data_IF_888761052506
#
_entry.id   IF_888761052506
#
_cell.length_a   1.000
_cell.length_b   1.000
_cell.length_c   1.000
_cell.angle_alpha   90.00
_cell.angle_beta   90.00
_cell.angle_gamma   90.00
#
_symmetry.space_group_name_H-M   'P 1'
#
loop_
_entity.id
_entity.type
_entity.pdbx_description
1 polymer ?
#
# COMPACT_ATOMS: atom_id res chain seq x y z
N UNK A 1 -16.17 -9.33 41.98
CA UNK A 1 -15.77 -8.82 40.58
C UNK A 1 -14.88 -9.89 40.06
N UNK A 2 -15.45 -10.67 38.62
CA UNK A 2 -14.84 -10.98 37.68
C UNK A 2 -14.12 -10.71 36.99
N UNK A 3 -12.64 -10.79 36.74
CA UNK A 3 -11.71 -10.50 35.76
C UNK A 3 -11.91 -11.08 34.50
N UNK A 4 -12.46 -10.63 33.17
CA UNK A 4 -12.87 -10.49 31.56
C UNK A 4 -11.37 -10.81 31.63
N UNK A 5 -10.86 -12.38 31.15
CA UNK A 5 -9.82 -12.22 30.01
C UNK A 5 -10.13 -11.97 28.91
N UNK A 6 -9.06 -11.33 27.97
CA UNK A 6 -8.88 -11.13 26.81
C UNK A 6 -8.63 -12.49 26.47
N UNK A 7 -10.16 -12.97 25.40
CA UNK A 7 -9.51 -13.88 24.44
C UNK A 7 -9.26 -13.61 22.62
N UNK A 8 -8.14 -13.54 23.02
CA UNK A 8 -7.33 -13.69 21.30
C UNK A 8 -8.20 -14.97 20.02
N UNK A 9 -8.93 -14.76 19.33
CA UNK A 9 -8.92 -15.69 18.27
C UNK A 9 -8.31 -15.60 17.31
N UNK A 10 -7.60 -17.29 16.76
CA UNK A 10 -6.50 -17.33 15.73
C UNK A 10 -7.38 -18.45 14.76
N UNK A 11 -7.92 -17.90 13.44
CA UNK A 11 -8.63 -18.77 12.24
C UNK A 11 -7.14 -19.23 11.34
N UNK A 12 -7.23 -20.40 11.32
CA UNK A 12 -7.13 -21.03 10.39
C UNK A 12 -7.53 -21.52 9.24
N UNK A 13 -7.48 -21.79 7.64
CA UNK A 13 -8.31 -22.16 6.65
C UNK A 13 -7.33 -23.54 6.57
N UNK A 14 -8.08 -24.48 6.51
CA UNK A 14 -7.48 -25.89 6.08
C UNK A 14 -8.00 -26.06 4.29
N UNK A 15 -7.06 -26.14 4.07
CA UNK A 15 -6.76 -26.54 2.36
C UNK A 15 -8.04 -27.68 2.02
N UNK A 16 -9.19 -27.12 1.05
CA UNK A 16 -10.27 -28.45 0.79
C UNK A 16 -9.37 -29.35 -0.16
N UNK A 17 -9.07 -30.17 0.29
CA UNK A 17 -8.87 -31.25 -1.34
C UNK A 17 -10.18 -31.31 -2.25
N UNK A 18 -9.69 -30.20 -3.22
CA UNK A 18 -11.38 -30.07 -4.26
C UNK A 18 -10.51 -30.08 -5.98
N UNK A 19 -11.52 -30.35 -6.86
CA UNK A 19 -10.40 -30.37 -8.32
C UNK A 19 -10.16 -28.67 -8.49
N UNK A 20 -9.19 -28.89 -8.45
CA UNK A 20 -7.53 -27.91 -8.82
C UNK A 20 -7.72 -26.71 -10.31
N UNK A 21 -8.91 -27.29 -10.41
CA UNK A 21 -8.85 -26.31 -11.54
C UNK A 21 -9.67 -25.52 -12.08
N UNK A 22 -9.73 -24.07 -11.90
CA UNK A 22 -10.16 -23.07 -12.43
C UNK A 22 -10.05 -22.75 -13.51
N UNK A 23 -11.03 -23.48 -14.63
CA UNK A 23 -11.21 -23.41 -16.08
C UNK A 23 -10.85 -21.96 -17.01
N UNK A 24 -10.73 -20.90 -15.65
CA UNK A 24 -10.90 -19.61 -16.46
C UNK A 24 -9.49 -19.27 -16.46
N UNK A 25 -8.63 -19.37 -15.63
CA UNK A 25 -7.01 -19.42 -15.82
C UNK A 25 -6.41 -20.23 -16.76
N UNK A 26 -6.71 -19.49 -18.15
CA UNK A 26 -5.14 -19.86 -19.07
C UNK A 26 -3.76 -19.46 -18.22
N UNK A 27 -2.73 -20.22 -17.70
CA UNK A 27 -1.13 -19.47 -17.71
C UNK A 27 -1.07 -18.84 -18.78
N UNK A 28 -0.38 -17.12 -18.71
CA UNK A 28 0.36 -17.16 -19.81
C UNK A 28 1.53 -17.46 -20.31
N UNK A 29 1.46 -17.85 -22.15
CA UNK A 29 2.78 -18.56 -22.08
C UNK A 29 3.78 -17.49 -21.53
N UNK A 30 3.74 -15.94 -22.02
CA UNK A 30 4.82 -15.64 -21.84
C UNK A 30 4.54 -15.14 -19.51
N UNK A 31 5.72 -15.24 -19.16
CA UNK A 31 6.41 -14.72 -18.13
C UNK A 31 6.05 -12.91 -17.85
N UNK A 32 4.98 -12.73 -16.75
CA UNK A 32 4.72 -11.29 -16.53
C UNK A 32 5.69 -10.56 -16.11
N UNK A 33 6.40 -9.91 -16.98
CA UNK A 33 7.48 -9.22 -16.72
C UNK A 33 7.13 -7.84 -17.14
N UNK A 34 7.74 -6.81 -15.79
CA UNK A 34 7.45 -5.59 -15.66
C UNK A 34 9.09 -5.06 -15.13
N UNK A 35 9.44 -4.09 -15.69
CA UNK A 35 10.48 -3.69 -15.36
C UNK A 35 10.95 -2.90 -14.06
N UNK A 36 9.52 -2.14 -13.88
CA UNK A 36 9.35 -1.45 -12.75
C UNK A 36 8.42 -1.63 -11.82
N UNK A 37 8.74 -2.26 -10.45
CA UNK A 37 8.12 -2.75 -9.34
C UNK A 37 8.55 -1.72 -8.45
N UNK A 38 7.00 -1.50 -7.75
CA UNK A 38 6.54 -0.41 -6.23
C UNK A 38 6.45 -1.59 -5.49
N UNK A 39 7.14 -2.06 -4.54
CA UNK A 39 6.58 -2.75 -3.44
C UNK A 39 6.43 -1.41 -1.95
N UNK A 40 5.74 -1.56 -1.11
CA UNK A 40 5.39 -1.03 -0.24
C UNK A 40 4.46 -1.71 0.63
N UNK A 41 4.63 -1.78 2.02
CA UNK A 41 3.67 -2.07 3.62
C UNK A 41 3.48 -1.09 4.31
N UNK A 42 2.44 -1.18 5.23
CA UNK A 42 1.82 0.02 6.14
C UNK A 42 1.81 -1.04 6.94
N UNK A 43 2.08 -0.29 8.53
CA UNK A 43 1.57 -0.54 9.13
C UNK A 43 0.55 0.33 10.34
N UNK A 44 -0.09 -0.07 11.30
CA UNK A 44 -1.97 0.66 11.44
C UNK A 44 -1.81 0.98 12.71
N UNK A 45 -2.37 1.54 13.75
CA UNK A 45 -2.94 1.33 14.80
C UNK A 45 -3.56 0.04 15.19
N UNK A 46 -3.20 -0.15 16.35
CA UNK A 46 -3.84 -1.47 17.42
C UNK A 46 -5.12 -1.35 17.32
N UNK A 47 -5.68 -0.24 17.62
CA UNK A 47 -7.13 -0.16 18.18
C UNK A 47 -8.48 -0.62 16.97
N UNK A 48 -9.42 -0.62 16.88
CA UNK A 48 -10.41 -1.38 15.90
C UNK A 48 -10.88 -0.63 14.69
N UNK A 49 -10.03 0.88 14.81
CA UNK A 49 -9.98 2.03 13.24
C UNK A 49 -8.84 1.04 12.12
N UNK A 50 -7.71 0.90 12.92
CA UNK A 50 -6.32 0.04 12.21
C UNK A 50 -6.23 1.63 11.53
N UNK A 51 -6.37 2.27 11.37
CA UNK A 51 -5.34 4.15 10.60
C UNK A 51 -4.34 3.50 10.25
N UNK A 52 -3.64 4.30 9.18
CA UNK A 52 -2.40 4.25 8.69
C UNK A 52 -1.53 4.88 9.96
N UNK A 53 -0.51 4.12 10.22
CA UNK A 53 0.67 4.69 10.97
C UNK A 53 1.99 5.20 10.56
N UNK A 54 2.42 4.39 9.93
CA UNK A 54 3.59 3.96 9.33
C UNK A 54 3.67 3.16 8.09
N UNK A 55 4.17 3.18 6.98
CA UNK A 55 5.06 2.64 6.09
C UNK A 55 6.32 2.58 5.80
N UNK A 56 6.92 1.43 4.61
CA UNK A 56 7.97 1.50 4.14
C UNK A 56 7.59 1.24 2.28
N UNK A 57 8.38 1.65 1.57
CA UNK A 57 8.62 1.38 0.18
C UNK A 57 9.82 1.18 -0.38
N UNK A 58 9.47 0.26 -1.68
CA UNK A 58 11.03 0.52 -2.60
C UNK A 58 10.85 0.22 -3.47
N UNK A 59 11.17 0.88 -4.79
CA UNK A 59 11.37 0.66 -6.00
C UNK A 59 12.66 0.07 -6.62
N UNK A 60 12.02 -0.40 -7.35
CA UNK A 60 12.73 -1.53 -8.52
C UNK A 60 13.03 -0.58 -9.54
N UNK A 61 14.26 -0.94 -10.48
CA UNK A 61 13.83 -1.09 -11.82
C UNK A 61 14.62 -2.10 -12.61
N UNK A 62 14.94 -3.29 -13.25
CA UNK A 62 15.23 -4.51 -13.25
C UNK A 62 16.17 -5.13 -12.52
N UNK A 63 15.54 -5.02 -11.21
CA UNK A 63 16.12 -5.98 -10.43
C UNK A 63 16.56 -4.99 -9.80
N UNK A 64 16.95 -3.69 -9.97
CA UNK A 64 17.76 -2.78 -8.84
C UNK A 64 17.12 -2.16 -8.43
N UNK A 65 17.44 -1.48 -6.81
CA UNK A 65 17.18 -0.77 -6.22
C UNK A 65 16.81 0.79 -6.91
N UNK A 66 15.84 1.71 -6.75
CA UNK A 66 16.16 2.98 -7.69
C UNK A 66 15.65 3.80 -6.72
N UNK A 67 14.98 3.39 -5.21
CA UNK A 67 14.73 4.74 -4.53
C UNK A 67 13.83 4.17 -3.45
N UNK A 68 14.45 4.40 -1.91
CA UNK A 68 13.63 3.85 -1.25
C UNK A 68 12.95 4.74 -0.25
N UNK A 69 12.15 4.38 0.89
CA UNK A 69 11.79 5.43 2.09
C UNK A 69 11.08 4.85 2.91
N UNK A 70 10.97 5.54 3.88
CA UNK A 70 9.34 5.49 5.14
C UNK A 70 8.93 6.94 4.74
N UNK A 71 7.43 6.67 5.36
CA UNK A 71 6.66 7.58 5.15
C UNK A 71 5.18 7.57 6.68
N UNK A 72 5.27 8.58 6.81
CA UNK A 72 4.25 8.21 7.88
C UNK A 72 3.08 9.44 8.37
N UNK A 73 2.24 8.95 9.22
CA UNK A 73 1.28 10.50 9.69
C UNK A 73 1.12 10.72 10.46
N UNK A 74 1.95 12.30 10.78
CA UNK A 74 2.29 12.86 12.51
C UNK A 74 1.37 12.62 12.96
N UNK A 75 0.28 12.55 12.87
CA UNK A 75 -0.90 12.10 13.99
C UNK A 75 -1.33 11.26 14.37
N UNK A 76 -0.28 10.13 13.73
CA UNK A 76 -0.67 8.41 14.58
C UNK A 76 0.45 8.14 15.36
N UNK A 77 1.79 9.18 15.71
CA UNK A 77 2.74 8.75 16.16
C UNK A 77 2.61 9.14 17.63
N UNK A 78 2.86 8.89 18.85
CA UNK A 78 3.26 9.66 20.00
C UNK A 78 4.69 9.83 19.79
N UNK A 79 5.14 11.33 20.59
CA UNK A 79 6.40 12.00 20.42
C UNK A 79 7.45 10.90 20.73
N UNK A 80 7.26 9.82 21.18
CA UNK A 80 8.69 8.98 21.60
C UNK A 80 8.64 7.82 20.20
N UNK A 81 7.61 7.50 19.81
CA UNK A 81 7.39 6.77 18.72
C UNK A 81 7.83 7.50 17.26
N UNK A 82 7.73 8.96 17.25
CA UNK A 82 8.03 9.66 16.18
C UNK A 82 9.33 9.82 16.39
N UNK A 83 9.82 9.89 17.48
CA UNK A 83 11.60 10.29 17.68
C UNK A 83 12.21 9.30 17.38
N UNK A 84 11.76 7.71 17.61
CA UNK A 84 12.54 6.70 17.37
C UNK A 84 12.84 6.11 15.70
N UNK A 85 11.34 6.65 15.12
CA UNK A 85 11.00 6.42 14.06
C UNK A 85 12.27 7.14 13.08
N UNK A 86 11.79 8.79 13.11
CA UNK A 86 13.22 9.98 12.48
C UNK A 86 14.50 9.12 12.76
N UNK A 87 14.98 8.93 14.07
CA UNK A 87 16.06 8.19 14.41
C UNK A 87 16.80 7.33 13.89
N UNK A 88 16.06 6.38 13.96
CA UNK A 88 15.93 5.14 13.07
C UNK A 88 16.04 5.38 11.57
N UNK A 89 15.42 6.35 10.58
CA UNK A 89 15.57 7.28 9.09
C UNK A 89 16.91 7.61 8.75
N UNK A 90 16.93 8.37 9.98
CA UNK A 90 18.23 9.16 9.69
C UNK A 90 19.56 8.80 10.15
N UNK A 91 19.83 7.42 10.78
CA UNK A 91 20.64 6.69 11.17
C UNK A 91 21.04 5.76 10.07
N UNK A 92 20.09 5.49 9.64
CA UNK A 92 20.35 4.30 8.32
C UNK A 92 20.32 5.26 6.95
N UNK A 93 20.28 6.48 6.60
CA UNK A 93 19.94 7.98 5.84
C UNK A 93 18.96 7.22 5.08
N UNK A 94 17.76 6.78 5.44
CA UNK A 94 16.38 6.47 4.35
C UNK A 94 15.84 7.60 4.22
N UNK A 95 15.05 8.07 3.13
CA UNK A 95 13.75 8.99 2.75
C UNK A 95 13.41 9.19 3.47
N UNK A 96 12.55 10.65 4.13
CA UNK A 96 11.53 9.97 5.05
C UNK A 96 10.32 11.11 4.27
N UNK A 97 8.78 10.58 4.18
CA UNK A 97 7.93 11.58 3.80
C UNK A 97 6.62 11.87 4.63
N UNK A 98 5.98 12.68 4.31
CA UNK A 98 4.85 12.25 5.20
C UNK A 98 3.86 12.21 4.68
N UNK A 99 2.69 11.31 5.09
CA UNK A 99 1.65 10.28 3.92
C UNK A 99 1.37 10.97 2.93
N UNK A 100 0.72 11.96 2.80
CA UNK A 100 0.83 13.23 1.65
C UNK A 100 1.69 13.02 0.86
N UNK A 101 2.69 13.51 0.99
CA UNK A 101 4.07 13.24 0.48
C UNK A 101 4.84 12.43 -0.71
N UNK A 102 4.51 11.37 -0.07
CA UNK A 102 4.91 9.87 -0.44
C UNK A 102 3.71 9.51 -1.79
N UNK A 103 2.32 10.07 -0.96
CA UNK A 103 1.32 9.51 -2.14
C UNK A 103 1.41 10.84 -3.03
N UNK A 104 1.53 11.80 -3.11
CA UNK A 104 1.49 12.98 -4.66
C UNK A 104 3.01 12.75 -4.93
N UNK A 105 3.84 12.32 -4.26
CA UNK A 105 5.24 12.24 -4.89
C UNK A 105 5.89 11.25 -5.35
N UNK A 106 5.55 10.02 -5.08
CA UNK A 106 5.93 8.84 -4.95
C UNK A 106 4.94 7.74 -5.44
N UNK A 107 3.45 7.27 -4.45
CA UNK A 107 2.22 6.60 -5.12
C UNK A 107 1.97 6.52 -6.55
N UNK A 108 1.28 8.32 -6.97
CA UNK A 108 1.13 8.22 -7.72
C UNK A 108 1.47 8.36 -8.95
N UNK A 109 3.13 9.18 -9.50
CA UNK A 109 3.82 9.29 -10.41
C UNK A 109 3.86 7.85 -10.82
N UNK A 110 4.63 6.93 -9.84
CA UNK A 110 4.91 5.15 -9.90
C UNK A 110 3.39 4.53 -10.49
N UNK A 111 2.41 4.79 -9.79
CA UNK A 111 1.10 3.86 -10.65
C UNK A 111 0.47 4.22 -11.39
N UNK A 112 0.37 6.00 -11.60
CA UNK A 112 -0.58 6.33 -12.20
C UNK A 112 0.36 6.84 -13.47
N UNK A 113 1.06 7.22 -13.44
CA UNK A 113 1.91 8.26 -14.39
C UNK A 113 3.00 7.16 -15.21
N UNK A 114 3.69 6.20 -14.49
CA UNK A 114 4.91 5.08 -14.74
C UNK A 114 4.10 3.86 -15.35
N UNK A 115 3.04 3.74 -14.74
CA UNK A 115 2.53 2.14 -14.49
C UNK A 115 3.25 1.09 -14.17
N UNK A 116 4.12 1.70 -12.82
CA UNK A 116 5.02 0.56 -12.21
C UNK A 116 4.07 -0.41 -11.79
N UNK A 117 4.73 -1.51 -11.34
CA UNK A 117 3.72 -3.09 -10.89
C UNK A 117 3.76 -2.77 -9.27
N UNK A 118 2.69 -2.52 -9.03
CA UNK A 118 2.38 -2.01 -7.20
C UNK A 118 2.25 -3.29 -6.49
N UNK A 119 3.44 -3.95 -5.93
CA UNK A 119 3.26 -5.26 -5.10
C UNK A 119 3.19 -5.09 -3.43
N UNK A 120 2.28 -6.04 -3.12
CA UNK A 120 2.81 -6.22 -1.89
C UNK A 120 1.71 -7.03 -0.94
N UNK A 121 1.44 -7.45 -0.26
CA UNK A 121 0.95 -8.67 1.05
C UNK A 121 -0.47 -7.77 1.31
N UNK A 122 -1.45 -8.07 0.83
CA UNK A 122 -2.93 -7.90 0.70
C UNK A 122 -2.78 -6.48 0.71
N UNK A 123 -2.21 -6.04 -0.42
CA UNK A 123 -2.89 -4.47 -1.37
C UNK A 123 -3.64 -3.80 -1.08
N UNK A 124 -4.97 -4.00 -1.56
CA UNK A 124 -5.93 -3.99 -1.20
C UNK A 124 -6.84 -2.97 0.56
N UNK A 125 -5.83 -3.90 1.62
CA UNK A 125 -6.01 -3.25 2.76
C UNK A 125 -5.14 -2.07 2.93
N UNK A 126 -4.09 -2.25 2.49
CA UNK A 126 -3.16 -1.13 2.50
C UNK A 126 -3.58 0.41 1.78
N UNK A 127 -3.76 -0.06 0.51
CA UNK A 127 -4.31 0.78 -0.37
C UNK A 127 -5.46 1.86 0.21
N UNK A 128 -6.31 0.85 1.06
CA UNK A 128 -7.74 1.83 1.51
C UNK A 128 -7.31 2.49 2.97
N UNK A 129 -6.17 2.17 3.31
CA UNK A 129 -5.53 3.22 4.72
C UNK A 129 -4.83 4.51 4.00
N UNK A 130 -4.18 4.51 2.58
CA UNK A 130 -3.44 5.39 2.34
C UNK A 130 -4.26 6.19 1.08
N UNK A 131 -5.67 5.34 1.02
CA UNK A 131 -6.56 5.93 -0.18
C UNK A 131 -7.78 7.00 0.88
N UNK A 132 -7.68 7.44 1.89
CA UNK A 132 -8.20 8.68 2.49
C UNK A 132 -7.99 9.90 1.98
N UNK A 133 -6.62 10.14 1.80
CA UNK A 133 -5.83 11.09 0.96
C UNK A 133 -5.78 11.24 -0.55
N UNK A 134 -6.33 10.45 -0.83
CA UNK A 134 -6.74 10.39 -2.42
C UNK A 134 -7.71 11.78 -3.12
N UNK A 135 -7.26 12.76 -3.75
CA UNK A 135 -8.31 13.59 -4.28
C UNK A 135 -8.98 13.40 -5.18
N UNK A 136 -10.56 13.50 -4.83
CA UNK A 136 -11.73 12.92 -5.57
C UNK A 136 -11.20 13.85 -6.82
N UNK A 137 -10.54 14.67 -6.79
CA UNK A 137 -10.38 15.60 -7.72
C UNK A 137 -9.47 14.51 -8.72
N UNK A 138 -8.29 14.13 -8.54
CA UNK A 138 -7.88 13.77 -9.47
C UNK A 138 -7.56 12.44 -10.42
N UNK A 139 -9.06 11.44 -9.88
CA UNK A 139 -9.44 10.80 -10.46
C UNK A 139 -10.53 11.21 -11.60
N UNK A 140 -11.28 12.17 -11.04
CA UNK A 140 -12.39 13.07 -12.32
C UNK A 140 -11.77 13.41 -13.20
N UNK A 141 -10.43 14.14 -13.43
CA UNK A 141 -9.71 14.53 -14.46
C UNK A 141 -9.22 13.69 -15.46
N UNK A 142 -8.51 12.33 -15.13
CA UNK A 142 -8.31 11.63 -16.47
C UNK A 142 -9.22 10.64 -16.84
N UNK A 143 -10.82 10.38 -16.65
CA UNK A 143 -11.40 9.64 -16.80
C UNK A 143 -12.42 11.36 -17.94
N UNK A 144 -11.92 12.21 -17.99
CA UNK A 144 -12.65 12.99 -18.79
C UNK A 144 -11.96 12.76 -20.24
N UNK A 145 -11.27 12.05 -20.85
CA UNK A 145 -10.77 12.11 -22.39
C UNK A 145 -11.37 11.19 -23.02
N UNK A 146 -12.93 10.61 -22.66
CA UNK A 146 -14.08 10.52 -23.92
C UNK A 146 -15.25 11.62 -23.51
N UNK A 147 -15.92 11.74 -24.57
CA UNK A 147 -16.90 12.68 -24.52
C UNK A 147 -18.28 11.76 -24.21
N UNK A 148 -18.67 11.53 -22.87
CA UNK A 148 -20.41 11.37 -22.29
C UNK A 148 -20.99 11.58 -23.28
N UNK A 149 -21.57 10.48 -24.26
CA UNK A 149 -22.94 10.80 -25.17
C UNK A 149 -23.92 10.73 -23.89
N UNK A 150 -24.65 11.50 -23.61
CA UNK A 150 -26.08 12.10 -23.16
C UNK A 150 -26.75 11.96 -24.09
N UNK A 151 -27.37 10.58 -24.03
CA UNK A 151 -28.80 9.79 -24.62
C UNK A 151 -30.07 10.87 -24.42
N UNK A 152 -30.92 11.48 -25.25
CA UNK A 152 -31.79 12.18 -24.94
C UNK A 152 -32.88 11.21 -24.25
#
# INVERSE_FOLDING_TARGET
MGKMSKIAVREYTQEVEGPTSNSFFKPREDPLRHDRVLVFDTETTMDQYQNFKIGSFQIYHEGFIQHEGLFYDPSMLAEKEKEAFLSYARKNEISLYLLNEFIDKVFYPEVFELETLCVGFNIPFDIRRISKYLPKRHFMKKLNGHPIKTRK
#
